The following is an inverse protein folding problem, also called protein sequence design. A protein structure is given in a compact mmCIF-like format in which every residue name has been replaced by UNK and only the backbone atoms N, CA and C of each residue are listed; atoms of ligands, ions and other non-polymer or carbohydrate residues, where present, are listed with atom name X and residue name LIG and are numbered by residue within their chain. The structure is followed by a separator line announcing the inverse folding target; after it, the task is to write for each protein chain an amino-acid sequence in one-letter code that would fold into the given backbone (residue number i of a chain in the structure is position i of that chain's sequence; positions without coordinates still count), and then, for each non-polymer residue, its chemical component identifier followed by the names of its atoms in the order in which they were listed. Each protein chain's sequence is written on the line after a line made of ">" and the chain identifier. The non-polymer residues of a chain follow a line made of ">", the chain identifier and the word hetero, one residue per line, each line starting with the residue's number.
data_IF_509020117351
#
_entry.id   IF_509020117351
#
_cell.length_a   1.000
_cell.length_b   1.000
_cell.length_c   1.000
_cell.angle_alpha   90.00
_cell.angle_beta   90.00
_cell.angle_gamma   90.00
#
_symmetry.space_group_name_H-M   'P 1'
#
loop_
_entity.id
_entity.type
_entity.pdbx_description
1 polymer ?
#
# COMPACT_ATOMS: atom_id res chain seq x y z
N UNK A 1 -30.71 -33.74 -20.15
CA UNK A 1 -30.40 -32.14 -20.19
C UNK A 1 -30.33 -31.83 -19.05
N UNK A 2 -30.21 -32.07 -17.72
CA UNK A 2 -29.88 -31.87 -16.30
C UNK A 2 -29.18 -31.40 -16.01
N UNK A 3 -27.84 -31.86 -16.30
CA UNK A 3 -26.57 -32.20 -15.89
C UNK A 3 -25.86 -30.52 -16.22
N UNK A 4 -26.33 -29.99 -17.47
CA UNK A 4 -26.15 -28.26 -18.08
C UNK A 4 -26.51 -27.32 -17.59
N UNK A 5 -27.36 -27.65 -16.60
CA UNK A 5 -28.11 -25.95 -16.07
C UNK A 5 -27.66 -26.53 -14.62
N UNK A 6 -27.19 -27.43 -13.28
CA UNK A 6 -26.59 -27.90 -12.50
C UNK A 6 -24.98 -27.64 -12.86
N UNK A 7 -24.24 -27.65 -13.96
CA UNK A 7 -22.84 -27.15 -14.08
C UNK A 7 -22.85 -25.56 -14.19
N UNK A 8 -23.82 -25.29 -14.82
CA UNK A 8 -23.82 -23.23 -15.20
C UNK A 8 -24.14 -23.12 -13.85
N UNK A 9 -25.42 -23.16 -12.73
CA UNK A 9 -25.50 -22.46 -11.61
C UNK A 9 -24.35 -22.64 -10.66
N UNK A 10 -23.44 -23.43 -10.31
CA UNK A 10 -22.75 -24.26 -9.86
C UNK A 10 -21.03 -22.86 -10.07
N UNK A 11 -21.17 -23.00 -11.79
CA UNK A 11 -20.11 -21.80 -11.91
C UNK A 11 -20.23 -20.37 -11.61
N UNK A 12 -21.86 -20.15 -11.73
CA UNK A 12 -21.96 -18.55 -11.34
C UNK A 12 -22.39 -18.47 -9.98
N UNK A 13 -22.23 -19.74 -9.21
CA UNK A 13 -22.14 -19.48 -7.63
C UNK A 13 -20.43 -19.70 -6.91
N UNK A 14 -19.34 -19.94 -8.10
CA UNK A 14 -18.15 -19.75 -7.56
C UNK A 14 -17.94 -18.40 -8.38
N UNK A 15 -18.31 -17.66 -9.75
CA UNK A 15 -18.21 -16.40 -9.52
C UNK A 15 -18.73 -15.32 -9.05
N UNK A 16 -19.84 -15.49 -8.42
CA UNK A 16 -19.89 -14.41 -7.24
C UNK A 16 -18.94 -14.40 -5.88
N UNK A 17 -19.02 -15.52 -5.86
CA UNK A 17 -17.39 -15.79 -4.45
C UNK A 17 -16.26 -15.26 -4.47
N UNK A 18 -15.42 -15.42 -5.76
CA UNK A 18 -14.15 -14.85 -6.35
C UNK A 18 -14.62 -13.15 -6.37
N UNK A 19 -15.80 -12.84 -6.83
CA UNK A 19 -16.13 -11.10 -7.06
C UNK A 19 -16.18 -10.42 -5.46
N UNK A 20 -16.93 -11.52 -4.82
CA UNK A 20 -16.70 -10.64 -3.13
C UNK A 20 -15.65 -10.77 -2.48
N UNK A 21 -14.50 -11.87 -3.20
CA UNK A 21 -13.27 -11.90 -2.16
C UNK A 21 -12.42 -10.93 -2.69
N UNK A 22 -12.59 -10.65 -4.19
CA UNK A 22 -11.74 -9.34 -4.58
C UNK A 22 -12.46 -7.91 -4.08
N UNK A 23 -13.84 -7.58 -3.84
CA UNK A 23 -14.27 -6.70 -3.01
C UNK A 23 -13.72 -6.67 -1.58
N UNK A 24 -13.83 -7.64 -1.01
CA UNK A 24 -13.35 -7.82 0.26
C UNK A 24 -11.55 -6.75 0.13
N UNK A 25 -10.92 -7.61 -0.68
CA UNK A 25 -9.53 -7.64 -1.03
C UNK A 25 -9.35 -5.89 -1.36
N UNK A 26 -9.96 -5.40 -2.23
CA UNK A 26 -9.80 -3.93 -2.22
C UNK A 26 -10.13 -3.24 -1.06
N UNK A 27 -11.29 -3.63 -0.50
CA UNK A 27 -11.63 -2.71 1.01
C UNK A 27 -10.06 -3.27 1.42
N UNK A 28 -9.77 -3.90 2.23
CA UNK A 28 -9.01 -4.07 2.84
C UNK A 28 -7.25 -3.60 2.38
N UNK A 29 -7.17 -3.40 1.01
CA UNK A 29 -5.98 -2.42 0.50
C UNK A 29 -6.84 -1.04 0.92
N UNK A 30 -7.80 -0.09 0.79
CA UNK A 30 -7.78 0.94 0.94
C UNK A 30 -7.94 1.01 2.87
N UNK A 31 -7.74 0.34 3.26
CA UNK A 31 -7.36 0.71 4.99
C UNK A 31 -6.13 0.35 5.01
N UNK A 32 -6.14 -0.50 4.77
CA UNK A 32 -3.93 -0.56 4.63
C UNK A 32 -3.34 0.68 4.29
N UNK A 33 -3.89 1.38 2.77
CA UNK A 33 -3.33 2.88 2.68
C UNK A 33 -3.44 3.31 3.55
N UNK A 34 -4.81 3.67 3.62
CA UNK A 34 -5.38 4.69 4.87
C UNK A 34 -4.22 4.49 6.37
N UNK A 35 -4.51 3.17 6.65
CA UNK A 35 -2.95 3.31 7.81
C UNK A 35 -1.74 3.83 7.41
N UNK A 36 -1.20 3.11 6.39
CA UNK A 36 -0.10 3.67 5.78
C UNK A 36 0.18 4.96 5.79
N UNK A 37 -0.58 5.64 4.89
CA UNK A 37 -0.38 7.26 4.89
C UNK A 37 -0.65 7.84 6.45
N UNK A 38 -0.93 7.33 7.19
CA UNK A 38 -1.32 7.97 8.70
C UNK A 38 0.27 7.47 9.22
N UNK A 39 0.54 6.48 9.26
CA UNK A 39 1.73 6.20 9.59
C UNK A 39 3.03 6.71 9.30
N UNK A 40 2.87 7.23 7.76
CA UNK A 40 4.02 8.35 7.28
C UNK A 40 4.40 9.31 7.76
N UNK A 41 3.36 10.04 8.51
CA UNK A 41 3.04 11.04 9.36
C UNK A 41 4.48 10.80 10.35
N UNK A 42 4.78 9.63 11.19
CA UNK A 42 5.31 9.69 12.00
C UNK A 42 6.47 9.78 11.86
N UNK A 43 7.38 9.62 10.82
CA UNK A 43 8.86 10.35 10.16
C UNK A 43 9.05 11.68 10.42
N UNK A 44 7.47 12.63 10.13
CA UNK A 44 7.62 14.05 10.50
C UNK A 44 8.42 14.84 11.58
N UNK A 45 7.87 14.28 12.76
CA UNK A 45 8.76 14.16 13.97
C UNK A 45 10.04 14.21 13.77
N UNK A 46 11.02 13.74 13.31
CA UNK A 46 12.11 13.40 12.71
C UNK A 46 12.34 14.70 12.26
N UNK A 47 12.00 15.28 11.42
CA UNK A 47 11.50 16.64 10.39
C UNK A 47 11.80 17.48 11.72
N UNK A 48 10.75 17.62 12.21
CA UNK A 48 10.52 18.27 13.39
C UNK A 48 11.92 19.08 13.88
N UNK A 49 11.97 17.55 14.65
CA UNK A 49 13.73 17.81 15.55
C UNK A 49 14.96 18.03 15.35
N UNK A 50 14.69 18.04 13.57
CA UNK A 50 15.73 18.36 12.90
C UNK A 50 15.98 19.94 12.91
N UNK A 51 14.15 20.58 12.65
CA UNK A 51 14.35 21.88 12.28
C UNK A 51 15.05 22.69 13.15
N UNK A 52 14.56 21.92 14.45
CA UNK A 52 14.30 22.88 16.08
C UNK A 52 15.88 22.88 16.27
N UNK A 53 16.68 21.43 15.77
CA UNK A 53 18.12 21.86 15.83
C UNK A 53 18.78 22.68 14.98
N UNK A 54 18.94 23.07 13.86
CA UNK A 54 18.86 23.73 12.72
C UNK A 54 18.67 25.26 13.11
N UNK A 55 17.71 25.85 13.58
CA UNK A 55 17.05 26.94 14.40
C UNK A 55 18.11 26.99 15.78
N UNK A 56 17.67 26.50 16.39
CA UNK A 56 18.61 26.42 17.82
C UNK A 56 20.68 26.49 17.59
N UNK A 57 20.78 25.89 16.49
CA UNK A 57 22.24 25.92 16.17
C UNK A 57 22.70 27.60 15.60
N UNK A 58 21.60 27.97 15.30
CA UNK A 58 21.46 29.61 14.22
C UNK A 58 21.35 30.35 14.76
N UNK A 59 20.71 30.16 16.04
CA UNK A 59 20.18 30.97 17.20
C UNK A 59 20.99 31.42 18.26
N UNK A 60 21.88 30.45 18.49
CA UNK A 60 22.80 30.12 19.93
C UNK A 60 21.72 30.56 21.10
N UNK A 61 20.81 29.81 21.48
CA UNK A 61 19.69 29.50 21.93
C UNK A 61 20.40 28.29 22.99
N UNK A 62 21.62 27.61 23.16
CA UNK A 62 21.95 27.27 23.91
C UNK A 62 22.34 27.90 25.95
N UNK A 63 22.00 27.69 26.28
CA UNK A 63 22.34 27.80 27.72
C UNK A 63 24.02 27.86 28.18
N UNK A 64 24.66 28.40 28.90
CA UNK A 64 25.94 28.42 29.00
C UNK A 64 26.12 27.11 29.77
N UNK A 65 27.33 26.31 28.98
CA UNK A 65 27.49 25.41 29.23
C UNK A 65 27.33 24.20 28.53
N UNK A 66 26.03 24.02 27.61
CA UNK A 66 25.08 23.12 27.00
C UNK A 66 26.00 23.13 25.43
N UNK A 67 26.94 21.79 25.44
CA UNK A 67 27.40 21.85 23.56
C UNK A 67 25.86 21.99 23.16
N UNK A 68 25.83 22.22 22.10
CA UNK A 68 24.73 22.00 21.12
C UNK A 68 24.93 20.63 20.26
N UNK A 69 24.76 19.97 19.77
CA UNK A 69 24.64 19.12 18.78
C UNK A 69 25.19 20.21 17.33
N UNK A 70 26.15 19.61 16.62
CA UNK A 70 26.58 20.32 15.56
C UNK A 70 25.60 20.64 14.30
N UNK A 71 25.08 21.41 13.86
CA UNK A 71 24.38 21.73 12.64
C UNK A 71 24.26 20.81 11.69
N UNK A 72 24.98 20.18 11.51
CA UNK A 72 25.01 18.19 10.63
C UNK A 72 24.03 17.86 10.91
N UNK A 73 23.69 17.36 12.42
CA UNK A 73 23.04 16.33 12.90
C UNK A 73 21.28 16.62 12.86
N UNK A 74 21.27 17.78 12.87
CA UNK A 74 20.38 18.65 12.57
C UNK A 74 19.58 18.51 10.84
N UNK A 75 20.59 18.85 10.21
CA UNK A 75 20.61 18.04 8.66
C UNK A 75 19.81 16.98 8.26
N UNK A 76 20.55 15.93 9.32
CA UNK A 76 19.98 14.40 8.71
C UNK A 76 18.91 14.06 9.51
N UNK A 77 18.71 14.60 10.42
CA UNK A 77 16.97 14.09 10.71
C UNK A 77 15.99 15.38 9.98
N UNK A 78 16.41 16.28 10.09
CA UNK A 78 15.21 16.84 8.50
C UNK A 78 15.31 16.27 7.36
N UNK A 79 16.28 15.63 7.13
CA UNK A 79 16.23 15.25 5.55
C UNK A 79 15.86 13.84 5.55
N UNK A 80 16.67 12.77 6.66
CA UNK A 80 15.99 11.58 6.54
C UNK A 80 14.38 11.54 7.03
N UNK A 81 13.53 12.40 7.97
CA UNK A 81 12.23 12.62 8.32
C UNK A 81 11.73 12.94 6.45
N UNK A 82 11.93 13.68 6.08
CA UNK A 82 11.77 13.95 4.82
C UNK A 82 11.69 13.26 4.16
N UNK A 83 12.61 12.28 3.91
CA UNK A 83 12.64 11.18 2.73
C UNK A 83 11.68 9.92 3.60
N UNK A 84 11.81 9.59 4.56
CA UNK A 84 11.12 8.59 4.88
C UNK A 84 9.57 9.19 4.74
N UNK A 85 8.97 10.01 5.01
CA UNK A 85 7.41 10.65 4.90
C UNK A 85 7.36 10.63 2.95
N UNK A 86 8.30 10.73 2.54
CA UNK A 86 7.91 10.49 1.24
C UNK A 86 8.11 9.28 0.18
N UNK A 87 8.87 8.31 0.66
CA UNK A 87 8.58 7.37 0.59
C UNK A 87 7.56 6.68 0.69
N UNK A 88 7.01 7.18 2.76
CA UNK A 88 5.62 6.52 3.01
C UNK A 88 4.22 6.90 2.23
N UNK A 89 4.41 7.88 1.89
CA UNK A 89 3.49 8.34 1.03
C UNK A 89 3.10 7.46 -0.17
N UNK A 90 4.81 8.00 -1.14
CA UNK A 90 4.38 6.92 -2.22
C UNK A 90 3.87 5.29 -2.04
N UNK A 91 4.05 4.76 -1.27
CA UNK A 91 3.58 3.52 -0.95
C UNK A 91 2.25 3.40 -0.43
N UNK A 92 1.71 4.45 -0.06
CA UNK A 92 0.34 4.46 0.58
C UNK A 92 -0.66 4.65 -0.63
N UNK A 93 -0.15 5.63 -1.53
CA UNK A 93 -0.25 5.54 -3.08
C UNK A 93 -0.83 4.46 -3.90
N UNK A 94 0.82 3.69 -3.73
CA UNK A 94 0.53 2.24 -4.95
C UNK A 94 -0.51 1.63 -4.26
N UNK A 95 -0.43 1.44 -2.48
CA UNK A 95 -1.69 0.61 -2.13
C UNK A 95 -2.99 0.47 -2.69
N UNK A 96 -3.22 2.02 -2.98
CA UNK A 96 -4.68 2.64 -2.76
C UNK A 96 -4.76 2.14 -4.81
N UNK A 97 -3.90 2.68 -5.59
CA UNK A 97 -4.24 2.13 -6.64
C UNK A 97 -4.01 0.38 -6.95
N UNK A 98 -3.18 -0.14 -6.31
CA UNK A 98 -3.59 -1.41 -5.81
C UNK A 98 -4.84 -2.13 -5.66
N UNK A 99 -5.51 -1.41 -4.35
CA UNK A 99 -6.94 -2.05 -4.46
C UNK A 99 -8.19 -1.51 -5.54
N UNK A 100 -7.88 -0.45 -6.37
CA UNK A 100 -8.68 -0.37 -7.35
C UNK A 100 -8.79 -0.53 -8.29
N UNK A 101 -7.45 -1.16 -8.78
CA UNK A 101 -7.12 -2.34 -9.94
C UNK A 101 -7.78 -3.38 -9.23
N UNK A 102 -7.79 -4.19 -8.02
CA UNK A 102 -8.45 -5.34 -7.92
C UNK A 102 -9.80 -4.97 -7.65
N UNK A 103 -10.25 -3.76 -7.46
CA UNK A 103 -11.64 -3.65 -7.53
C UNK A 103 -12.30 -3.31 -9.06
N UNK A 104 -11.54 -2.46 -9.81
CA UNK A 104 -12.24 -2.70 -11.03
C UNK A 104 -11.37 -3.97 -11.84
N UNK A 105 -10.92 -4.88 -11.67
CA UNK A 105 -10.66 -5.91 -12.13
C UNK A 105 -9.84 -5.95 -13.55
N UNK A 106 -8.87 -4.92 -13.43
CA UNK A 106 -7.63 -4.15 -14.36
C UNK A 106 -5.94 -4.17 -13.70
N UNK A 107 -5.21 -4.54 -15.10
CA UNK A 107 -4.02 -4.28 -14.65
C UNK A 107 -3.37 -5.62 -13.47
N UNK A 108 -3.83 -6.92 -13.64
CA UNK A 108 -3.57 -8.04 -12.86
C UNK A 108 -2.04 -8.00 -12.47
N UNK A 109 -0.79 -7.70 -13.41
CA UNK A 109 0.31 -7.54 -13.00
C UNK A 109 0.88 -6.64 -11.98
N UNK A 110 0.05 -4.88 -12.02
CA UNK A 110 0.57 -4.63 -11.48
C UNK A 110 0.10 -5.05 -9.84
N UNK A 111 -1.27 -5.33 -9.77
CA UNK A 111 -1.71 -5.67 -8.05
C UNK A 111 -0.99 -6.53 -7.89
N UNK A 112 -0.31 -7.87 -8.65
CA UNK A 112 0.92 -8.68 -8.16
C UNK A 112 2.31 -8.06 -7.32
N UNK A 113 2.46 -7.32 -8.62
CA UNK A 113 3.81 -7.05 -8.22
C UNK A 113 3.49 -5.53 -6.47
N UNK A 114 2.37 -5.05 -6.76
CA UNK A 114 2.53 -4.44 -5.64
C UNK A 114 1.91 -5.27 -4.16
N UNK A 115 1.18 -6.51 -4.24
CA UNK A 115 1.39 -7.49 -3.28
C UNK A 115 2.57 -8.22 -3.01
N UNK A 116 3.56 -8.14 -4.18
CA UNK A 116 4.84 -8.93 -3.00
C UNK A 116 5.68 -7.51 -2.53
N UNK A 117 5.47 -6.43 -3.22
CA UNK A 117 6.45 -4.87 -2.10
C UNK A 117 5.86 -4.89 -1.10
N UNK A 118 4.46 -5.28 -0.81
CA UNK A 118 3.57 -5.06 0.61
C UNK A 118 3.91 -6.47 1.48
N UNK A 119 4.49 -7.10 0.96
CA UNK A 119 5.04 -8.84 1.36
C UNK A 119 6.28 -8.40 2.38
N UNK A 120 6.89 -7.31 2.14
CA UNK A 120 8.25 -6.80 2.31
C UNK A 120 8.08 -6.11 3.56
N UNK A 121 7.06 -5.55 3.85
CA UNK A 121 6.49 -5.02 5.23
C UNK A 121 6.01 -5.11 5.85
N UNK A 122 6.53 -6.05 7.00
CA UNK A 122 5.97 -7.12 8.42
C UNK A 122 5.44 -6.57 9.48
N UNK A 123 4.43 -6.57 10.10
CA UNK A 123 3.74 -7.74 10.09
C UNK A 123 2.01 -7.58 8.73
N UNK A 124 1.93 -7.14 9.22
CA UNK A 124 0.62 -6.38 7.63
C UNK A 124 0.64 -6.34 6.81
N UNK A 125 1.38 -6.14 6.13
CA UNK A 125 1.61 -5.69 4.81
C UNK A 125 2.21 -7.40 3.50
N UNK A 126 2.53 -8.45 4.89
CA UNK A 126 3.49 -9.52 4.72
C UNK A 126 1.75 -10.47 4.86
N UNK A 127 0.44 -10.64 5.60
CA UNK A 127 -0.80 -10.70 5.75
C UNK A 127 -1.41 -10.75 4.11
N UNK A 128 -1.76 -9.54 4.22
CA UNK A 128 -2.28 -8.75 2.98
C UNK A 128 -1.32 -8.77 1.87
N UNK A 129 -0.46 -9.32 1.37
CA UNK A 129 0.46 -9.63 0.25
C UNK A 129 0.01 -11.14 0.07
N UNK A 130 0.33 -11.94 0.80
CA UNK A 130 0.35 -13.18 0.63
C UNK A 130 -1.32 -13.52 0.11
N UNK A 131 -2.23 -13.00 1.04
CA UNK A 131 -4.02 -13.25 0.12
C UNK A 131 -4.04 -12.44 -0.92
N UNK A 132 -3.15 -11.50 -1.09
CA UNK A 132 -3.63 -11.12 -2.37
C UNK A 132 -3.26 -11.73 -3.46
N UNK A 133 -2.19 -12.33 -3.33
CA UNK A 133 -1.04 -13.44 -4.59
C UNK A 133 -1.79 -14.48 -4.40
N UNK A 134 -2.14 -15.30 -3.45
CA UNK A 134 -3.06 -16.46 -3.30
C UNK A 134 -4.45 -16.27 -4.17
N UNK A 135 -5.50 -15.03 -3.78
CA UNK A 135 -6.43 -14.48 -4.44
C UNK A 135 -6.18 -14.68 -6.03
N UNK A 136 -5.23 -13.88 -6.36
CA UNK A 136 -4.65 -13.79 -7.79
C UNK A 136 -4.46 -14.80 -8.23
N UNK A 137 -3.49 -15.97 -8.02
CA UNK A 137 -3.12 -17.06 -8.75
C UNK A 137 -4.31 -18.03 -8.69
N UNK A 138 -5.44 -17.75 -8.22
CA UNK A 138 -6.71 -18.87 -8.53
C UNK A 138 -7.01 -18.22 -10.12
N UNK A 139 -7.21 -19.61 -10.64
CA UNK A 139 -7.78 -19.51 -12.24
C UNK A 139 -8.89 -18.85 -12.68
N UNK A 140 -9.77 -18.99 -11.73
CA UNK A 140 -11.21 -18.64 -11.86
C UNK A 140 -10.72 -17.01 -12.26
N UNK A 141 -10.03 -16.53 -10.64
CA UNK A 141 -9.73 -15.25 -10.50
C UNK A 141 -9.28 -14.49 -11.98
N UNK A 142 -8.38 -15.15 -12.45
CA UNK A 142 -7.51 -14.82 -14.02
C UNK A 142 -8.78 -14.64 -15.40
N UNK A 143 -9.33 -15.34 -14.80
CA UNK A 143 -10.54 -15.66 -16.03
C UNK A 143 -11.15 -14.39 -16.27
N UNK A 144 -11.20 -13.68 -14.63
CA UNK A 144 -12.31 -12.32 -14.58
C UNK A 144 -11.82 -11.50 -14.99
N UNK A 145 -10.52 -11.50 -14.35
CA UNK A 145 -9.51 -9.95 -15.45
C UNK A 145 -9.22 -10.40 -16.99
N UNK A 146 -8.81 -11.21 -17.63
CA UNK A 146 -9.00 -12.12 -18.83
C UNK A 146 -10.34 -11.26 -19.40
N UNK A 147 -11.66 -11.40 -18.74
CA UNK A 147 -12.45 -11.14 -19.46
C UNK A 147 -13.26 -9.52 -19.31
N UNK A 148 -12.19 -9.17 -18.17
CA UNK A 148 -12.55 -7.48 -18.22
C UNK A 148 -11.98 -6.98 -19.03
N UNK A 149 -10.64 -7.05 -19.63
CA UNK A 149 -9.68 -6.42 -20.64
C UNK A 149 -10.32 -6.56 -21.85
N UNK A 150 -10.84 -7.87 -22.37
CA UNK A 150 -11.49 -8.03 -23.50
C UNK A 150 -12.80 -7.15 -23.50
N UNK A 151 -13.55 -6.65 -22.63
CA UNK A 151 -14.67 -5.85 -22.99
C UNK A 151 -14.24 -4.21 -22.64
N UNK A 152 -13.26 -3.59 -22.31
CA UNK A 152 -12.37 -2.86 -22.28
C UNK A 152 -12.33 -1.89 -23.47
N UNK A 153 -13.29 -1.35 -24.04
CA UNK A 153 -13.27 -0.10 -25.80
C UNK A 153 -11.89 0.46 -25.68
N UNK A 154 -11.06 -0.21 -27.01
CA UNK A 154 -10.07 0.93 -27.53
C UNK A 154 -10.38 2.44 -27.63
#
# INVERSE_FOLDING_TARGET
>A
MAGSSRNRLASFKGMDRDTEQLNLLAIFHYVVAGLAALLSFFPQLYTAVGVIFIFAARHGTAKPGEELPPEFFGWIFAVLGSVLFVIGIAMAICILIAGRSLALRNRYSFALVIACIECLFVPFGTILGVFTIVALSRESVRALFAKATAQAPG
#
